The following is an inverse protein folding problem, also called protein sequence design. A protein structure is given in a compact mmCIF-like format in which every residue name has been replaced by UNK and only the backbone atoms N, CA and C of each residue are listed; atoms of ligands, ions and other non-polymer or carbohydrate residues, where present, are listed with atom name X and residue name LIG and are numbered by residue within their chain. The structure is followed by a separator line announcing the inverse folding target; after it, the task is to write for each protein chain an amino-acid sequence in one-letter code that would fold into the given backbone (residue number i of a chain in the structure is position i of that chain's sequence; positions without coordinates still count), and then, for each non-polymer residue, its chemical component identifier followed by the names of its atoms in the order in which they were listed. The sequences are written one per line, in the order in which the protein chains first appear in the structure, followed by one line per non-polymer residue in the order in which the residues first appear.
data_IF_747483292327
#
_entry.id   IF_747483292327
#
_cell.length_a   1.000
_cell.length_b   1.000
_cell.length_c   1.000
_cell.angle_alpha   90.00
_cell.angle_beta   90.00
_cell.angle_gamma   90.00
#
_symmetry.space_group_name_H-M   'P 1'
#
loop_
_entity.id
_entity.type
_entity.pdbx_description
1 polymer ?
#
# COMPACT_ATOMS: atom_id res chain seq x y z
N UNK A 1 8.39 -8.81 -5.30
CA UNK A 1 8.47 -7.55 -4.68
C UNK A 1 9.75 -6.84 -5.17
N UNK A 2 9.32 -5.52 -4.92
CA UNK A 2 10.34 -4.46 -5.80
C UNK A 2 10.25 -3.82 -4.01
N UNK A 3 12.41 -2.98 -3.80
CA UNK A 3 12.10 -2.12 -2.74
C UNK A 3 13.35 -1.26 -3.08
N UNK A 4 12.80 -0.59 -2.98
CA UNK A 4 14.28 0.65 -3.22
C UNK A 4 14.10 1.89 -2.50
N UNK A 5 13.82 1.24 -0.99
CA UNK A 5 13.43 2.09 -0.42
C UNK A 5 14.98 3.10 0.18
N UNK A 6 15.31 3.90 1.23
CA UNK A 6 16.07 4.87 1.37
C UNK A 6 17.41 5.26 0.40
N UNK A 7 17.09 5.48 -0.39
CA UNK A 7 17.85 6.19 -1.74
C UNK A 7 17.50 7.66 -2.15
N UNK A 8 18.52 8.54 -2.89
CA UNK A 8 18.46 9.31 -3.45
C UNK A 8 17.63 9.30 -4.50
N UNK A 9 16.94 8.89 -4.71
CA UNK A 9 16.32 8.60 -6.22
C UNK A 9 15.16 10.04 -6.57
N UNK A 10 15.26 9.94 -7.68
CA UNK A 10 14.58 11.61 -7.81
C UNK A 10 13.51 11.32 -9.15
N UNK A 11 12.78 12.18 -9.50
CA UNK A 11 11.70 12.30 -10.57
C UNK A 11 10.18 11.66 -10.31
N UNK A 12 9.30 11.51 -10.73
CA UNK A 12 7.81 11.00 -11.04
C UNK A 12 8.71 9.45 -11.30
N UNK A 13 7.28 9.11 -10.42
CA UNK A 13 6.83 7.54 -10.55
C UNK A 13 7.26 7.26 -12.22
N UNK A 14 7.41 5.99 -12.17
CA UNK A 14 6.75 5.92 -14.02
C UNK A 14 5.73 5.07 -13.90
N UNK A 15 5.32 5.54 -15.21
CA UNK A 15 4.09 4.64 -15.32
C UNK A 15 4.46 3.14 -16.08
N UNK A 16 5.08 3.00 -16.29
CA UNK A 16 5.60 1.74 -16.58
C UNK A 16 5.82 0.48 -15.34
N UNK A 17 5.66 1.18 -14.07
CA UNK A 17 5.52 0.27 -12.86
C UNK A 17 4.30 -0.31 -12.82
N UNK A 18 2.83 -0.24 -13.25
CA UNK A 18 1.96 -0.13 -13.33
C UNK A 18 1.20 -0.94 -14.04
N UNK A 19 1.93 -0.73 -15.60
CA UNK A 19 1.57 -1.34 -17.11
C UNK A 19 2.48 -2.90 -16.94
N UNK A 20 3.77 -2.67 -16.91
CA UNK A 20 4.89 -3.66 -17.09
C UNK A 20 4.64 -4.44 -15.97
N UNK A 21 4.71 -4.19 -14.12
CA UNK A 21 4.74 -4.96 -13.03
C UNK A 21 3.04 -5.28 -12.48
N UNK A 22 2.39 -5.83 -13.59
CA UNK A 22 1.29 -5.68 -12.89
C UNK A 22 0.99 -7.45 -12.43
N UNK A 23 1.72 -8.43 -11.73
CA UNK A 23 2.04 -9.20 -10.85
C UNK A 23 2.81 -8.78 -9.07
N UNK A 24 3.12 -7.90 -9.22
CA UNK A 24 3.79 -7.06 -8.21
C UNK A 24 2.53 -7.20 -7.30
N UNK A 25 3.49 -7.51 -5.89
CA UNK A 25 2.50 -7.61 -4.67
C UNK A 25 3.17 -6.79 -3.23
N UNK A 26 4.59 -6.45 -3.34
CA UNK A 26 5.18 -5.45 -2.80
C UNK A 26 5.70 -4.54 -3.21
N UNK A 27 5.54 -3.25 -3.48
CA UNK A 27 6.11 -1.98 -3.89
C UNK A 27 6.64 -1.21 -2.55
N UNK A 28 7.83 -1.19 -2.46
CA UNK A 28 8.94 -0.17 -1.58
C UNK A 28 9.37 1.01 -2.60
N UNK A 29 8.84 2.45 -2.00
CA UNK A 29 9.78 3.50 -2.91
C UNK A 29 10.01 4.80 -1.77
N UNK A 30 9.60 4.23 -0.40
CA UNK A 30 10.19 4.91 1.08
C UNK A 30 11.20 5.07 0.74
N UNK A 31 11.41 7.22 1.61
CA UNK A 31 13.03 7.91 1.94
C UNK A 31 13.30 7.96 0.91
N UNK A 32 12.53 9.03 -0.65
CA UNK A 32 13.60 8.72 -1.74
C UNK A 32 12.85 10.40 -1.77
N UNK A 33 13.45 11.38 -3.19
CA UNK A 33 12.37 12.46 -3.51
C UNK A 33 11.91 12.35 -4.44
N UNK A 34 11.18 11.36 -5.14
CA UNK A 34 10.19 10.84 -6.01
C UNK A 34 9.20 12.18 -5.80
N UNK A 35 8.85 12.83 -6.94
CA UNK A 35 8.22 13.80 -6.83
C UNK A 35 6.56 13.75 -7.75
N UNK A 36 6.03 15.17 -8.37
CA UNK A 36 4.61 14.55 -8.65
C UNK A 36 3.84 13.62 -8.21
N UNK A 37 2.14 13.71 -9.04
CA UNK A 37 1.37 13.12 -8.81
C UNK A 37 1.74 11.16 -8.90
N UNK A 38 0.64 10.88 -8.18
CA UNK A 38 1.28 9.31 -8.40
C UNK A 38 -0.15 9.25 -10.01
N UNK A 39 0.89 8.27 -11.01
CA UNK A 39 0.28 7.70 -11.80
C UNK A 39 -0.97 6.99 -11.97
N UNK A 40 -1.92 7.18 -12.72
CA UNK A 40 -3.18 6.48 -12.37
C UNK A 40 -2.83 4.85 -12.68
N UNK A 41 -1.50 4.23 -13.94
CA UNK A 41 -1.32 2.90 -14.13
C UNK A 41 -0.68 2.75 -12.72
N UNK A 42 -0.54 3.12 -11.10
CA UNK A 42 -0.44 2.58 -10.49
C UNK A 42 -1.89 1.35 -10.05
N UNK A 43 -2.06 1.86 -10.52
CA UNK A 43 -3.89 1.15 -9.84
C UNK A 43 -4.09 -0.08 -11.34
N UNK A 44 -3.48 -0.68 -11.85
CA UNK A 44 -3.02 -1.52 -13.03
C UNK A 44 -2.70 -2.80 -12.04
N UNK A 45 -1.77 -2.85 -10.46
CA UNK A 45 -1.06 -3.47 -9.88
C UNK A 45 -2.30 -4.39 -8.86
N UNK A 46 -3.27 -4.77 -9.76
CA UNK A 46 -4.58 -5.47 -9.00
C UNK A 46 -3.95 -6.12 -7.66
N UNK A 47 -2.68 -7.39 -8.22
CA UNK A 47 -1.92 -8.31 -6.95
C UNK A 47 -1.55 -7.05 -5.87
N UNK A 48 -1.20 -6.06 -5.68
CA UNK A 48 -0.16 -5.49 -4.84
C UNK A 48 -1.40 -6.00 -3.30
N UNK A 49 -0.01 -5.80 -2.65
CA UNK A 49 -0.39 -6.02 -1.16
C UNK A 49 0.02 -5.13 -0.01
N UNK A 50 1.32 -4.45 -0.61
CA UNK A 50 1.90 -3.64 -0.05
C UNK A 50 2.54 -1.99 -0.77
N UNK A 51 1.74 -1.27 -0.41
CA UNK A 51 2.19 -0.13 -1.15
C UNK A 51 3.12 0.81 0.19
N UNK A 52 4.19 1.21 -0.04
CA UNK A 52 4.75 2.21 0.74
C UNK A 52 6.03 2.88 -0.30
N UNK A 53 5.08 4.21 -0.51
CA UNK A 53 5.28 5.51 -0.97
C UNK A 53 5.74 7.33 -0.05
N UNK A 54 5.66 6.09 1.26
CA UNK A 54 5.82 7.11 2.49
C UNK A 54 7.27 7.90 2.56
N UNK A 55 7.77 9.13 2.85
CA UNK A 55 8.70 10.18 3.25
C UNK A 55 9.74 10.24 1.54
N UNK A 56 8.68 11.12 0.56
CA UNK A 56 8.87 11.55 -0.54
C UNK A 56 8.49 12.84 -0.89
N UNK A 57 8.51 13.56 -1.99
CA UNK A 57 7.94 14.65 -2.08
C UNK A 57 6.82 14.77 -3.40
N UNK A 58 5.83 13.45 -3.45
CA UNK A 58 4.84 13.31 -3.82
C UNK A 58 3.93 14.87 -3.84
N UNK A 59 3.04 14.73 -4.96
CA UNK A 59 1.90 15.77 -4.69
C UNK A 59 0.65 15.83 -5.86
N UNK A 60 -0.25 16.33 -5.53
CA UNK A 60 -1.64 16.36 -6.38
C UNK A 60 -2.53 14.91 -5.65
N UNK A 61 -3.35 14.41 -5.90
CA UNK A 61 -4.45 14.06 -5.19
C UNK A 61 -4.30 12.39 -5.39
N UNK A 62 -5.28 11.89 -4.42
CA UNK A 62 -4.82 10.26 -4.58
C UNK A 62 -5.73 9.76 -5.60
N UNK A 63 -5.49 8.72 -6.29
CA UNK A 63 -6.07 8.38 -7.42
C UNK A 63 -7.51 7.49 -7.13
N UNK A 64 -8.79 7.95 -7.64
CA UNK A 64 -9.76 7.16 -7.32
C UNK A 64 -9.82 5.66 -7.91
N UNK A 65 -9.32 5.35 -8.19
CA UNK A 65 -9.12 4.09 -9.24
C UNK A 65 -8.21 2.85 -8.16
N UNK A 66 -8.07 3.87 -6.96
CA UNK A 66 -7.45 2.39 -5.95
C UNK A 66 -7.85 1.16 -5.32
N UNK A 67 -9.37 1.55 -5.47
CA UNK A 67 -10.36 0.16 -5.85
C UNK A 67 -9.99 -0.62 -6.36
N UNK A 68 -9.13 -0.07 -7.24
CA UNK A 68 -8.77 -1.66 -8.19
C UNK A 68 -7.68 -2.45 -7.57
N UNK A 69 -7.29 -1.97 -6.28
CA UNK A 69 -5.93 -3.19 -5.92
C UNK A 69 -6.95 -4.60 -5.25
N UNK A 70 -7.17 -4.99 -6.12
CA UNK A 70 -8.42 -6.22 -5.92
C UNK A 70 -7.92 -7.05 -4.70
N UNK A 71 -6.38 -7.56 -4.38
CA UNK A 71 -6.01 -8.22 -3.55
C UNK A 71 -6.06 -7.52 -2.14
N UNK A 72 -6.27 -6.02 -1.81
CA UNK A 72 -6.47 -5.44 -1.17
C UNK A 72 -8.04 -4.88 -0.49
N UNK A 73 -8.54 -5.80 -1.32
CA UNK A 73 -10.04 -5.53 -1.48
C UNK A 73 -10.35 -6.99 -0.81
N UNK A 74 -9.77 -7.87 -1.03
CA UNK A 74 -10.22 -9.37 -0.19
C UNK A 74 -9.66 -9.83 1.58
N UNK A 75 -10.14 -10.24 1.69
CA UNK A 75 -9.69 -10.66 3.53
C UNK A 75 -8.66 -11.80 3.07
N UNK A 76 -7.95 -11.79 3.79
CA UNK A 76 -6.54 -12.59 4.35
C UNK A 76 -6.91 -13.39 5.07
N UNK A 77 -6.68 -14.66 4.47
CA UNK A 77 -6.90 -16.01 5.20
C UNK A 77 -5.66 -16.82 5.15
N UNK A 78 -4.83 -16.94 6.83
CA UNK A 78 -3.71 -18.26 6.77
C UNK A 78 -3.96 -19.42 5.92
N UNK A 79 -5.01 -19.48 5.29
CA UNK A 79 -5.31 -20.89 4.36
C UNK A 79 -4.49 -20.73 3.05
N UNK A 80 -4.55 -19.08 2.60
CA UNK A 80 -4.45 -18.73 1.13
C UNK A 80 -2.68 -18.29 1.44
N UNK A 81 -1.84 -19.14 2.13
CA UNK A 81 -0.38 -18.66 2.48
C UNK A 81 0.01 -19.99 1.98
N UNK A 82 0.36 -19.44 0.21
CA UNK A 82 1.30 -20.27 -0.42
C UNK A 82 3.00 -19.46 0.00
N UNK A 83 3.81 -21.19 0.27
CA UNK A 83 5.44 -20.27 0.07
C UNK A 83 6.12 -20.13 -1.06
N UNK A 84 6.41 -19.37 -1.08
CA UNK A 84 7.57 -19.06 -2.07
C UNK A 84 7.95 -19.44 -3.33
N UNK A 85 8.14 -19.70 -4.31
CA UNK A 85 8.82 -20.89 -4.66
C UNK A 85 9.66 -20.59 -6.15
N UNK A 86 10.68 -20.80 -6.76
CA UNK A 86 11.50 -20.71 -8.26
C UNK A 86 11.61 -21.67 -8.78
N UNK A 87 11.79 -21.46 -9.86
CA UNK A 87 11.97 -22.99 -10.77
C UNK A 87 13.18 -22.66 -11.50
N UNK A 88 14.25 -23.80 -11.27
CA UNK A 88 15.54 -23.50 -12.00
C UNK A 88 15.30 -24.59 -12.45
N UNK A 89 15.75 -24.52 -14.12
CA UNK A 89 15.67 -25.05 -15.13
C UNK A 89 16.97 -25.14 -15.83
N UNK A 90 17.95 -26.13 -15.48
CA UNK A 90 19.47 -26.11 -16.12
C UNK A 90 19.59 -27.03 -16.96
N UNK A 91 20.04 -26.94 -17.86
CA UNK A 91 20.71 -28.37 -18.61
C UNK A 91 21.02 -29.73 -17.46
N UNK A 92 21.58 -29.18 -16.34
CA UNK A 92 22.22 -29.92 -15.28
C UNK A 92 21.34 -30.19 -14.35
N UNK A 93 20.56 -29.29 -14.22
CA UNK A 93 19.26 -29.52 -12.63
C UNK A 93 17.79 -29.13 -13.26
N UNK A 94 17.39 -30.12 -12.17
CA UNK A 94 15.95 -29.25 -12.42
C UNK A 94 15.20 -29.73 -11.07
N UNK A 95 14.88 -28.49 -10.63
CA UNK A 95 14.18 -28.23 -8.62
C UNK A 95 13.27 -26.95 -8.70
N UNK A 96 12.62 -27.48 -7.65
CA UNK A 96 11.46 -26.17 -6.81
C UNK A 96 13.00 -25.97 -5.85
N UNK A 97 12.94 -24.07 -5.77
CA UNK A 97 13.92 -23.75 -4.50
C UNK A 97 13.08 -22.83 -4.04
N UNK A 98 12.65 -23.36 -2.88
CA UNK A 98 12.25 -21.73 -1.50
C UNK A 98 12.93 -20.79 -1.44
N UNK A 99 12.03 -19.76 -1.30
CA UNK A 99 12.57 -18.26 -0.50
C UNK A 99 11.53 -17.84 0.17
N UNK A 100 12.22 -16.90 1.27
CA UNK A 100 11.85 -16.11 2.04
C UNK A 100 11.31 -14.68 1.42
N UNK A 101 9.85 -14.20 1.62
CA UNK A 101 10.04 -13.02 1.67
C UNK A 101 10.06 -11.98 2.67
N UNK A 102 11.06 -11.33 2.51
CA UNK A 102 11.22 -10.62 4.26
C UNK A 102 11.32 -8.69 3.68
N UNK A 103 10.74 -8.03 4.41
CA UNK A 103 10.75 -6.47 4.14
C UNK A 103 10.62 -5.60 5.60
N UNK A 104 11.81 -4.59 5.25
CA UNK A 104 11.53 -3.90 6.59
C UNK A 104 10.57 -2.90 6.24
N UNK A 105 9.90 -2.70 7.28
CA UNK A 105 8.27 -1.26 7.05
C UNK A 105 8.66 -0.29 8.21
N UNK A 106 7.73 0.47 7.99
CA UNK A 106 7.61 1.53 9.14
C UNK A 106 6.07 0.95 9.46
N UNK A 107 6.04 0.69 10.67
CA UNK A 107 4.98 -0.46 11.86
C UNK A 107 4.67 0.40 12.96
N UNK A 108 3.39 1.13 12.86
CA UNK A 108 2.51 2.27 13.81
C UNK A 108 4.19 2.94 14.82
N UNK A 109 5.10 3.51 14.08
CA UNK A 109 5.88 4.23 14.03
C UNK A 109 7.36 3.83 14.26
N UNK A 110 7.56 2.43 14.29
CA UNK A 110 8.57 1.88 14.07
C UNK A 110 8.91 0.78 13.14
N UNK A 111 10.34 1.18 12.44
CA UNK A 111 10.95 0.39 11.86
C UNK A 111 10.76 -1.55 12.01
N UNK A 112 10.07 -2.19 11.54
CA UNK A 112 9.95 -3.66 11.77
C UNK A 112 10.12 -4.50 10.74
N UNK A 113 10.61 -5.71 10.66
CA UNK A 113 10.55 -6.74 10.07
C UNK A 113 9.38 -7.45 9.93
N UNK A 114 8.60 -7.66 8.63
CA UNK A 114 7.89 -8.49 8.22
C UNK A 114 8.83 -10.11 7.92
N UNK A 115 8.68 -11.10 8.03
CA UNK A 115 8.79 -12.16 7.36
C UNK A 115 7.88 -12.97 6.75
N UNK A 116 7.75 -13.39 5.87
CA UNK A 116 7.38 -14.31 5.16
C UNK A 116 5.74 -14.59 5.27
N UNK A 117 4.98 -15.69 6.38
CA UNK A 117 3.76 -15.14 6.40
C UNK A 117 3.38 -14.40 7.45
N UNK A 118 4.26 -13.32 7.84
CA UNK A 118 3.83 -12.21 8.06
C UNK A 118 3.59 -11.44 7.39
N UNK A 119 4.70 -11.01 6.30
CA UNK A 119 4.54 -10.24 5.21
C UNK A 119 3.22 -10.48 4.11
N UNK A 120 2.49 -11.69 4.30
CA UNK A 120 2.02 -12.36 2.92
C UNK A 120 0.33 -11.91 3.63
N UNK A 121 0.39 -11.50 4.62
CA UNK A 121 -1.14 -11.23 5.75
C UNK A 121 -0.90 -9.71 5.54
N UNK A 122 0.00 -8.67 5.83
CA UNK A 122 -0.22 -7.45 5.39
C UNK A 122 -0.63 -6.96 4.06
N UNK A 123 -1.98 -6.36 4.39
CA UNK A 123 -1.93 -5.56 3.05
C UNK A 123 -1.84 -4.20 3.45
N UNK A 124 -1.01 -3.20 3.39
CA UNK A 124 -1.08 -1.87 3.61
C UNK A 124 -0.78 -1.01 2.38
N UNK A 125 -1.58 0.23 3.05
CA UNK A 125 -0.92 1.26 2.21
C UNK A 125 -0.18 2.79 3.09
N UNK A 126 1.13 2.91 2.58
CA UNK A 126 1.48 4.10 3.71
C UNK A 126 1.73 5.40 2.30
N UNK A 127 1.47 5.74 2.46
CA UNK A 127 1.65 7.64 1.79
C UNK A 127 1.83 8.97 2.57
N UNK A 128 2.55 8.72 3.57
CA UNK A 128 2.85 9.34 4.83
C UNK A 128 4.22 10.25 4.12
N UNK A 129 4.02 11.27 5.16
CA UNK A 129 5.12 12.61 4.92
C UNK A 129 5.50 12.72 3.41
N UNK A 130 4.40 13.00 2.42
CA UNK A 130 4.68 13.56 1.11
C UNK A 130 3.84 14.71 1.44
N UNK A 131 3.51 15.41 -0.04
CA UNK A 131 3.11 16.76 -0.27
C UNK A 131 1.57 16.19 -0.57
N UNK A 132 0.75 15.46 -0.67
CA UNK A 132 -0.81 14.71 -1.52
C UNK A 132 -1.10 15.76 -0.91
N UNK A 133 -2.80 16.01 -1.61
CA UNK A 133 -3.32 17.25 -1.35
C UNK A 133 -5.21 16.51 -1.81
N UNK A 134 -5.98 17.76 -2.05
CA UNK A 134 -7.62 16.89 -2.45
C UNK A 134 -7.86 16.42 -1.61
N UNK A 135 -9.30 15.55 -1.31
CA UNK A 135 -10.04 14.83 -0.14
C UNK A 135 -9.09 13.29 -0.06
N UNK A 136 -9.48 12.26 0.29
CA UNK A 136 -8.85 10.82 0.72
C UNK A 136 -10.30 10.71 0.37
N UNK A 137 -10.03 10.05 -1.00
CA UNK A 137 -11.11 9.17 -2.19
C UNK A 137 -12.14 8.38 -1.29
N UNK A 138 -13.06 8.36 -1.50
CA UNK A 138 -14.15 7.15 -1.19
C UNK A 138 -13.55 6.17 -1.14
N UNK A 139 -13.37 5.78 -2.72
CA UNK A 139 -13.18 4.51 -3.17
C UNK A 139 -11.98 3.19 -1.79
N UNK A 140 -11.75 4.09 -1.37
CA UNK A 140 -10.45 3.42 0.26
C UNK A 140 -11.53 2.53 0.75
N UNK A 141 -12.71 2.88 0.96
CA UNK A 141 -14.30 2.28 1.76
C UNK A 141 -14.11 0.94 0.64
N UNK A 142 -13.88 0.44 -0.57
CA UNK A 142 -13.80 -0.54 -1.24
C UNK A 142 -12.36 -1.71 -0.57
N UNK A 143 -11.35 -1.06 0.04
CA UNK A 143 -10.31 -1.97 0.48
C UNK A 143 -10.80 -2.65 1.73
N UNK A 144 -11.83 -3.47 2.02
CA UNK A 144 -12.43 -4.10 3.04
C UNK A 144 -11.15 -5.21 3.57
N UNK A 145 -9.94 -5.60 3.02
CA UNK A 145 -9.14 -6.50 3.08
C UNK A 145 -8.10 -5.69 3.82
N UNK A 146 -8.06 -3.97 4.06
CA UNK A 146 -7.03 -3.22 4.28
C UNK A 146 -6.60 -3.43 5.67
N UNK A 147 -5.33 -3.87 6.23
CA UNK A 147 -5.13 -4.25 7.62
C UNK A 147 -4.37 -2.40 7.91
N UNK A 148 -3.91 -1.83 7.44
CA UNK A 148 -2.73 -0.25 7.55
C UNK A 148 -3.17 0.57 6.62
N UNK A 149 -3.27 1.40 7.08
CA UNK A 149 -3.63 2.93 6.37
C UNK A 149 -3.27 4.07 7.01
N UNK A 150 -1.69 4.53 6.30
CA UNK A 150 -1.24 5.66 6.91
C UNK A 150 -1.13 6.27 5.87
N UNK A 151 -1.95 7.99 5.91
CA UNK A 151 -2.03 9.17 4.86
C UNK A 151 -1.75 10.44 5.80
N UNK A 152 -0.51 9.94 6.82
CA UNK A 152 -0.23 11.30 7.78
C UNK A 152 0.56 11.98 7.10
N UNK A 153 0.75 13.16 7.82
CA UNK A 153 2.06 14.52 7.36
C UNK A 153 1.94 14.67 5.66
N UNK A 154 0.59 14.89 4.96
CA UNK A 154 0.43 15.36 3.97
C UNK A 154 -0.67 16.98 4.01
N UNK A 155 -1.11 17.11 3.20
CA UNK A 155 -2.27 18.24 2.75
C UNK A 155 -3.62 18.21 2.24
N UNK A 156 -3.62 16.77 3.13
CA UNK A 156 -5.31 16.48 2.69
C UNK A 156 -6.36 17.23 3.58
N UNK A 157 -7.37 17.63 2.77
CA UNK A 157 -8.65 17.97 3.01
C UNK A 157 -10.04 17.10 3.04
N UNK A 158 -10.84 17.75 3.06
CA UNK A 158 -12.23 17.34 2.89
C UNK A 158 -12.84 16.55 4.38
N UNK A 159 -13.43 15.65 4.69
CA UNK A 159 -14.32 14.70 5.51
C UNK A 159 -13.25 13.30 5.14
N UNK A 160 -13.29 12.89 6.49
CA UNK A 160 -12.99 11.66 6.44
C UNK A 160 -14.34 10.37 5.80
N UNK A 161 -13.89 9.70 4.69
CA UNK A 161 -14.73 8.35 4.50
C UNK A 161 -15.63 7.95 5.20
N UNK A 162 -17.03 8.27 5.28
CA UNK A 162 -17.76 7.74 6.42
C UNK A 162 -17.65 5.90 6.68
N UNK A 163 -17.60 5.34 5.77
CA UNK A 163 -17.43 3.76 5.75
C UNK A 163 -16.29 3.71 6.01
N UNK A 164 -14.67 4.52 6.31
CA UNK A 164 -13.90 3.89 7.02
C UNK A 164 -13.72 2.95 8.19
N UNK A 165 -14.68 3.39 9.11
CA UNK A 165 -15.16 2.49 10.30
C UNK A 165 -15.95 1.42 10.01
N UNK A 166 -16.23 0.93 8.53
CA UNK A 166 -16.43 -0.64 8.27
C UNK A 166 -15.42 -1.44 7.56
N UNK A 167 -14.40 -0.82 7.63
CA UNK A 167 -13.13 -1.61 7.07
C UNK A 167 -12.70 -2.47 8.32
N UNK A 168 -13.54 -3.31 8.73
CA UNK A 168 -13.19 -4.51 9.73
C UNK A 168 -12.17 -5.09 9.71
N UNK A 169 -11.01 -5.18 8.77
CA UNK A 169 -9.59 -5.63 9.06
C UNK A 169 -8.51 -4.58 9.14
N UNK A 170 -9.25 -3.41 9.33
CA UNK A 170 -8.12 -2.24 9.08
C UNK A 170 -7.53 -2.38 10.84
N UNK A 171 -6.13 -2.61 11.24
CA UNK A 171 -5.40 -2.40 12.77
C UNK A 171 -5.07 -1.07 12.95
N UNK A 172 -4.44 -0.27 11.94
CA UNK A 172 -3.69 0.80 12.39
C UNK A 172 -4.24 2.04 11.05
N UNK A 173 -4.92 3.10 11.64
CA UNK A 173 -5.43 4.17 10.69
C UNK A 173 -4.42 5.30 11.36
N UNK A 174 -3.70 5.98 10.65
CA UNK A 174 -3.27 7.09 10.56
C UNK A 174 -3.48 8.53 9.96
N UNK A 175 -4.28 9.27 10.20
CA UNK A 175 -4.52 10.80 9.63
C UNK A 175 -3.94 11.86 10.19
N UNK A 176 -3.12 11.55 10.82
CA UNK A 176 -2.43 12.98 11.71
C UNK A 176 -1.69 13.59 10.61
N UNK A 177 -1.59 14.91 10.88
CA UNK A 177 -1.15 16.33 10.15
C UNK A 177 -1.68 16.16 8.86
N UNK A 178 -2.67 16.78 9.14
CA UNK A 178 -3.53 16.98 7.64
C UNK A 178 -4.17 18.35 7.65
N UNK A 179 -5.31 18.67 6.82
CA UNK A 179 -6.22 19.55 6.94
C UNK A 179 -7.71 19.27 7.23
N UNK A 180 -7.64 17.71 7.64
CA UNK A 180 -9.10 17.14 7.55
C UNK A 180 -10.22 18.11 8.32
N UNK A 181 -11.19 17.79 8.08
CA UNK A 181 -12.44 18.75 8.60
C UNK A 181 -13.74 17.98 9.03
N UNK A 182 -14.73 17.83 9.67
CA UNK A 182 -15.47 17.38 10.28
C UNK A 182 -15.30 16.30 11.20
N UNK A 183 -16.60 15.68 11.07
CA UNK A 183 -16.27 14.42 12.45
C UNK A 183 -16.16 13.32 11.68
N UNK A 184 -15.50 12.26 13.25
CA UNK A 184 -14.68 11.10 13.07
C UNK A 184 -16.16 10.33 12.51
N UNK A 185 -16.01 9.15 11.65
CA UNK A 185 -17.27 8.45 11.28
C UNK A 185 -17.24 7.74 12.48
N UNK A 186 -18.24 7.41 13.10
CA UNK A 186 -18.96 6.37 13.73
C UNK A 186 -18.80 4.57 13.00
N UNK A 187 -18.68 3.88 14.15
CA UNK A 187 -18.86 2.63 13.94
C UNK A 187 -20.04 2.07 13.35
N UNK A 188 -20.91 2.79 13.59
CA UNK A 188 -22.50 2.37 13.93
C UNK A 188 -23.32 2.55 12.43
N UNK A 189 -23.73 0.54 12.66
CA UNK A 189 -24.65 0.23 11.46
C UNK A 189 -26.06 1.46 11.57
N UNK A 190 -26.44 2.32 10.66
CA UNK A 190 -27.86 2.74 10.38
C UNK A 190 -28.90 1.60 10.38
N UNK A 191 -29.27 1.05 11.41
CA UNK A 191 -30.46 -0.24 11.43
C UNK A 191 -31.38 -0.44 10.16
#
# INVERSE_FOLDING_TARGET
MVDIAENRLSGSIPNWIGNELSQLQFLSLRSNYFRGSLPLQICYLKRIQLLDLSQNNLSGEIPTCIKNFSSMAQMTSLRDYESHYYLVNTSFSSGDYSYDLNAILMWKGSEQMFTDMGLSLLKSIDLSSNQLSGEIPKEIEGLFGLVSLNLSKNQLTGKIPSNVGKLTSLEFLDLSQNQLVGSIPSKSCSN
#
